data_IF_285541378301
#
_entry.id   IF_285541378301
#
_cell.length_a   1.000
_cell.length_b   1.000
_cell.length_c   1.000
_cell.angle_alpha   90.00
_cell.angle_beta   90.00
_cell.angle_gamma   90.00
#
_symmetry.space_group_name_H-M   'P 1'
#
loop_
_entity.id
_entity.type
_entity.pdbx_description
1 polymer ?
#
# COMPACT_ATOMS: atom_id res chain seq x y z
N UNK A 1 -25.16 -42.99 -10.37
CA UNK A 1 -24.40 -41.92 -11.41
C UNK A 1 -24.47 -40.98 -11.68
N UNK A 2 -23.57 -39.63 -11.89
CA UNK A 2 -23.51 -38.16 -11.99
C UNK A 2 -22.47 -38.38 -13.20
N UNK A 3 -22.47 -37.72 -14.31
CA UNK A 3 -21.55 -36.99 -15.32
C UNK A 3 -21.77 -35.66 -14.94
N UNK A 4 -20.74 -34.87 -15.09
CA UNK A 4 -20.41 -33.35 -15.25
C UNK A 4 -19.15 -32.57 -15.86
N UNK A 5 -19.69 -31.31 -16.27
CA UNK A 5 -18.40 -30.72 -17.46
C UNK A 5 -17.26 -30.70 -16.15
N UNK A 6 -16.29 -30.19 -16.08
CA UNK A 6 -15.06 -29.76 -15.14
C UNK A 6 -14.51 -28.59 -15.59
N UNK A 7 -15.20 -28.14 -17.28
CA UNK A 7 -14.62 -26.90 -17.63
C UNK A 7 -15.14 -25.53 -16.72
N UNK A 8 -14.83 -25.02 -15.98
CA UNK A 8 -14.75 -23.60 -15.47
C UNK A 8 -16.14 -22.57 -16.13
N UNK A 9 -17.29 -22.65 -15.22
CA UNK A 9 -17.80 -21.74 -16.07
C UNK A 9 -19.44 -22.17 -16.80
N UNK A 10 -19.43 -24.09 -16.77
CA UNK A 10 -20.44 -24.52 -17.44
C UNK A 10 -20.65 -25.22 -16.59
N UNK A 11 -22.41 -25.13 -15.96
CA UNK A 11 -22.79 -25.92 -15.06
C UNK A 11 -23.68 -26.85 -15.48
N UNK A 12 -23.08 -28.42 -16.14
CA UNK A 12 -23.76 -29.19 -16.90
C UNK A 12 -23.93 -30.11 -16.23
N UNK A 13 -24.68 -31.07 -15.94
CA UNK A 13 -24.83 -32.24 -15.14
C UNK A 13 -25.76 -33.13 -15.48
N UNK A 14 -25.76 -34.47 -15.73
CA UNK A 14 -26.60 -35.54 -16.00
C UNK A 14 -26.70 -36.65 -14.47
N UNK A 15 -27.59 -36.77 -14.30
CA UNK A 15 -28.05 -38.12 -12.99
C UNK A 15 -29.08 -39.10 -13.79
N UNK A 16 -28.16 -40.45 -13.24
CA UNK A 16 -28.70 -41.26 -13.73
C UNK A 16 -29.33 -42.66 -12.32
N UNK A 17 -30.60 -43.05 -11.54
CA UNK A 17 -30.74 -43.15 -10.59
C UNK A 17 -30.96 -44.71 -11.12
N UNK A 18 -30.26 -45.76 -10.04
CA UNK A 18 -30.84 -47.35 -10.31
C UNK A 18 -31.99 -47.85 -9.51
N UNK A 19 -33.04 -48.28 -9.97
CA UNK A 19 -33.92 -48.57 -9.73
C UNK A 19 -33.73 -50.71 -9.86
N UNK A 20 -34.82 -50.76 -9.17
CA UNK A 20 -34.98 -52.31 -8.75
C UNK A 20 -35.75 -53.29 -10.11
N UNK A 21 -35.84 -52.35 -10.97
CA UNK A 21 -36.15 -52.65 -12.42
C UNK A 21 -35.25 -52.44 -13.98
N UNK A 22 -34.52 -51.67 -13.33
CA UNK A 22 -33.12 -51.05 -14.90
C UNK A 22 -31.60 -51.57 -13.74
N UNK A 23 -31.24 -52.59 -14.25
CA UNK A 23 -29.71 -53.15 -14.14
C UNK A 23 -28.77 -51.66 -14.99
N UNK A 24 -28.00 -51.31 -14.12
CA UNK A 24 -26.85 -50.26 -14.79
C UNK A 24 -26.22 -50.97 -15.98
N UNK A 25 -25.78 -52.02 -16.14
CA UNK A 25 -25.02 -53.12 -16.91
C UNK A 25 -26.09 -53.31 -18.45
N UNK A 26 -27.70 -53.12 -18.17
CA UNK A 26 -27.94 -53.52 -19.22
C UNK A 26 -28.69 -51.80 -20.16
N UNK A 27 -28.52 -50.47 -19.52
CA UNK A 27 -28.62 -49.68 -19.51
C UNK A 27 -27.35 -48.60 -20.58
N UNK A 28 -25.85 -49.02 -19.78
CA UNK A 28 -24.44 -48.50 -20.27
C UNK A 28 -24.75 -47.99 -21.97
N UNK A 29 -25.12 -48.54 -22.51
CA UNK A 29 -25.11 -48.35 -23.63
C UNK A 29 -26.34 -47.29 -24.02
N UNK A 30 -27.36 -46.76 -23.12
CA UNK A 30 -27.83 -45.52 -23.18
C UNK A 30 -27.29 -44.20 -22.82
N UNK A 31 -26.79 -44.45 -21.66
CA UNK A 31 -25.92 -43.63 -20.41
C UNK A 31 -24.84 -43.01 -22.10
N UNK A 32 -24.39 -44.33 -22.79
CA UNK A 32 -22.94 -44.10 -23.71
C UNK A 32 -23.44 -42.62 -24.45
N UNK A 33 -24.81 -43.60 -25.43
CA UNK A 33 -25.57 -43.07 -26.40
C UNK A 33 -26.12 -41.34 -25.90
N UNK A 34 -26.83 -41.11 -24.87
CA UNK A 34 -27.23 -39.86 -24.32
C UNK A 34 -25.84 -38.87 -23.95
N UNK A 35 -24.67 -39.35 -23.52
CA UNK A 35 -23.32 -38.65 -23.59
C UNK A 35 -22.96 -38.27 -24.94
N UNK A 36 -22.57 -39.07 -25.78
CA UNK A 36 -22.63 -38.87 -27.21
C UNK A 36 -23.36 -37.73 -27.82
N UNK A 37 -25.10 -37.86 -27.43
CA UNK A 37 -25.68 -36.88 -27.87
C UNK A 37 -25.89 -35.82 -27.45
N UNK A 38 -25.33 -35.31 -26.19
CA UNK A 38 -24.99 -34.30 -25.25
C UNK A 38 -23.63 -33.15 -25.31
N UNK A 39 -22.77 -34.34 -26.56
CA UNK A 39 -21.68 -33.62 -27.05
C UNK A 39 -21.16 -32.17 -27.79
N UNK A 40 -22.45 -31.93 -28.24
CA UNK A 40 -22.90 -31.03 -29.22
C UNK A 40 -22.33 -29.52 -28.11
N UNK A 41 -24.12 -29.90 -27.72
CA UNK A 41 -24.68 -29.08 -26.37
C UNK A 41 -23.24 -28.58 -25.42
N UNK A 42 -22.62 -29.87 -24.69
CA UNK A 42 -21.63 -29.55 -23.63
C UNK A 42 -20.55 -28.35 -24.53
N UNK A 43 -19.96 -28.70 -26.02
CA UNK A 43 -19.25 -28.10 -26.21
C UNK A 43 -19.80 -26.49 -26.51
N UNK A 44 -20.64 -26.14 -26.91
CA UNK A 44 -21.49 -25.19 -26.90
C UNK A 44 -21.54 -24.11 -25.79
N UNK A 45 -21.62 -24.80 -24.32
CA UNK A 45 -21.30 -24.35 -23.16
C UNK A 45 -20.28 -23.95 -22.90
N UNK A 46 -19.18 -24.87 -23.15
CA UNK A 46 -17.71 -24.33 -23.13
C UNK A 46 -17.41 -23.25 -23.90
N UNK A 47 -17.65 -23.29 -25.21
CA UNK A 47 -17.03 -22.10 -26.14
C UNK A 47 -18.12 -20.73 -24.95
N UNK A 48 -18.99 -20.98 -25.17
CA UNK A 48 -19.62 -19.62 -23.99
C UNK A 48 -19.51 -18.66 -23.48
N UNK A 49 -19.21 -20.27 -22.18
CA UNK A 49 -18.12 -20.15 -20.96
C UNK A 49 -16.41 -19.70 -21.02
N UNK A 50 -16.23 -19.90 -22.32
CA UNK A 50 -14.91 -19.38 -22.45
C UNK A 50 -14.86 -18.04 -23.63
N UNK A 51 -15.65 -17.53 -24.29
CA UNK A 51 -15.95 -16.18 -24.45
C UNK A 51 -15.86 -15.17 -23.61
N UNK A 52 -17.14 -15.68 -22.32
CA UNK A 52 -17.56 -14.86 -21.06
C UNK A 52 -16.10 -14.78 -20.21
N UNK A 53 -15.44 -15.87 -19.72
CA UNK A 53 -14.25 -15.73 -19.31
C UNK A 53 -13.21 -14.34 -19.81
N UNK A 54 -13.09 -15.06 -21.17
CA UNK A 54 -12.10 -13.89 -21.82
C UNK A 54 -12.37 -12.31 -22.15
N UNK A 55 -13.85 -12.40 -21.78
CA UNK A 55 -14.35 -10.68 -21.66
C UNK A 55 -14.13 -10.35 -20.56
N UNK A 56 -14.70 -10.45 -19.73
CA UNK A 56 -14.17 -10.87 -17.74
C UNK A 56 -12.64 -10.30 -17.95
N UNK A 57 -11.91 -11.12 -18.48
CA UNK A 57 -10.46 -11.17 -18.02
C UNK A 57 -10.21 -9.49 -18.53
N UNK A 58 -10.87 -9.51 -20.09
CA UNK A 58 -10.07 -8.14 -20.74
C UNK A 58 -10.32 -7.07 -19.80
N UNK A 59 -11.71 -7.17 -19.37
CA UNK A 59 -12.44 -5.85 -18.49
C UNK A 59 -11.34 -5.98 -17.56
N UNK A 60 -11.40 -6.89 -16.61
CA UNK A 60 -10.32 -6.87 -15.31
C UNK A 60 -8.80 -6.24 -15.85
N UNK A 61 -8.04 -6.80 -16.93
CA UNK A 61 -7.05 -6.23 -16.96
C UNK A 61 -7.56 -4.80 -17.37
N UNK A 62 -8.02 -4.10 -18.38
CA UNK A 62 -8.13 -2.78 -18.41
C UNK A 62 -8.24 -1.94 -17.38
N UNK A 63 -9.31 -2.34 -15.97
CA UNK A 63 -9.39 -2.08 -15.25
C UNK A 63 -8.23 -2.14 -13.91
N UNK A 64 -7.71 -2.97 -14.03
CA UNK A 64 -6.44 -3.28 -13.21
C UNK A 64 -5.05 -1.96 -13.68
N UNK A 65 -5.30 -1.77 -15.13
CA UNK A 65 -4.22 -0.65 -15.89
C UNK A 65 -4.83 0.42 -15.40
N UNK A 66 -6.31 1.13 -15.31
CA UNK A 66 -6.41 1.92 -15.07
C UNK A 66 -5.85 2.83 -13.10
N UNK A 67 -6.51 1.47 -12.68
CA UNK A 67 -6.39 1.36 -11.25
C UNK A 67 -5.18 1.57 -10.56
N UNK A 68 -4.15 1.25 -11.23
CA UNK A 68 -2.63 1.06 -11.59
C UNK A 68 -2.03 2.67 -11.57
N UNK A 69 -2.42 3.31 -12.59
CA UNK A 69 -2.30 4.56 -12.58
C UNK A 69 -2.90 5.55 -12.06
N UNK A 70 -4.04 5.75 -11.56
CA UNK A 70 -4.45 5.92 -10.40
C UNK A 70 -3.86 6.10 -9.41
N UNK A 71 -3.47 4.72 -8.50
CA UNK A 71 -2.67 4.97 -7.59
C UNK A 71 -1.46 5.10 -7.57
N UNK A 72 -0.92 5.33 -8.97
CA UNK A 72 0.77 6.17 -8.85
C UNK A 72 0.86 7.35 -8.50
N UNK A 73 -0.38 7.95 -9.10
CA UNK A 73 -0.54 9.14 -8.63
C UNK A 73 -0.96 9.88 -7.68
N UNK A 74 -1.53 8.72 -6.83
CA UNK A 74 -1.80 9.09 -5.12
C UNK A 74 -0.98 8.88 -4.35
N UNK A 75 -0.33 7.79 -5.04
CA UNK A 75 1.21 7.60 -4.62
C UNK A 75 2.39 8.50 -3.90
N UNK A 76 2.07 9.21 -5.42
CA UNK A 76 3.35 10.43 -5.66
C UNK A 76 2.69 11.53 -4.97
N UNK A 77 1.20 11.62 -5.37
CA UNK A 77 0.65 13.04 -4.20
C UNK A 77 0.80 12.89 -2.84
N UNK A 78 0.90 11.57 -2.03
CA UNK A 78 0.99 11.40 -1.05
C UNK A 78 2.78 11.42 -0.70
N UNK A 79 3.12 11.16 -1.33
CA UNK A 79 4.78 11.15 -0.81
C UNK A 79 5.47 11.98 -1.35
N UNK A 80 4.63 13.22 -1.56
CA UNK A 80 4.48 14.95 -1.90
C UNK A 80 4.84 15.29 -0.29
N UNK A 81 2.97 15.28 -0.03
CA UNK A 81 2.56 15.62 0.88
C UNK A 81 2.80 15.14 2.70
N UNK A 82 3.40 14.11 2.24
CA UNK A 82 4.27 13.61 3.37
C UNK A 82 6.22 13.95 3.98
N UNK A 83 6.44 14.29 2.90
CA UNK A 83 7.72 14.80 2.88
C UNK A 83 7.51 16.43 3.36
N UNK A 84 6.60 17.65 2.41
CA UNK A 84 6.21 18.87 2.67
C UNK A 84 5.88 18.69 4.37
N UNK A 85 5.39 17.77 4.89
CA UNK A 85 5.03 17.43 6.37
C UNK A 85 6.09 17.43 7.52
N UNK A 86 7.10 16.07 7.16
CA UNK A 86 8.24 15.96 7.51
C UNK A 86 9.11 17.31 7.68
N UNK A 87 9.07 18.12 6.40
CA UNK A 87 10.21 19.36 6.50
C UNK A 87 9.24 20.34 7.40
N UNK A 88 8.05 20.46 7.49
CA UNK A 88 7.29 21.39 8.40
C UNK A 88 7.68 21.54 9.92
N UNK A 89 8.03 19.58 10.26
CA UNK A 89 8.04 19.28 11.54
C UNK A 89 9.81 19.75 11.69
N UNK A 90 10.31 19.43 11.00
CA UNK A 90 12.03 19.82 10.59
C UNK A 90 12.42 21.50 11.15
N UNK A 91 11.42 22.17 10.50
CA UNK A 91 11.67 23.59 10.65
C UNK A 91 10.88 24.08 12.38
N UNK A 92 9.97 23.45 12.66
CA UNK A 92 9.34 23.37 14.17
C UNK A 92 10.64 23.13 15.23
N UNK A 93 11.46 22.10 14.95
CA UNK A 93 11.95 21.79 15.59
C UNK A 93 13.79 22.33 15.55
N UNK A 94 13.90 23.02 14.39
CA UNK A 94 14.88 23.61 14.19
C UNK A 94 14.42 25.06 15.45
N UNK A 95 13.48 25.76 15.01
CA UNK A 95 13.13 26.90 15.69
C UNK A 95 13.06 26.70 17.13
N UNK A 96 12.74 25.62 17.57
CA UNK A 96 12.63 25.49 19.19
C UNK A 96 14.11 25.23 19.31
N UNK A 97 14.93 24.87 19.03
CA UNK A 97 16.15 24.67 18.89
C UNK A 97 17.16 26.12 19.08
N UNK A 98 16.80 26.96 17.62
CA UNK A 98 17.03 28.26 17.61
C UNK A 98 17.09 29.26 18.97
N UNK A 99 15.39 29.29 19.71
CA UNK A 99 14.80 29.45 20.13
C UNK A 99 15.81 29.69 21.78
N UNK A 100 16.17 28.01 21.75
CA UNK A 100 17.14 27.62 23.02
C UNK A 100 18.28 28.19 22.86
N UNK A 101 18.68 28.30 21.61
CA UNK A 101 20.08 28.79 21.44
C UNK A 101 20.04 30.45 22.07
N UNK A 102 19.14 30.77 21.62
CA UNK A 102 18.80 32.53 21.75
C UNK A 102 19.48 32.99 23.08
N UNK A 103 18.11 31.65 23.65
CA UNK A 103 18.04 32.13 25.18
C UNK A 103 19.73 31.95 26.09
N UNK A 104 19.81 31.26 25.61
CA UNK A 104 21.15 31.07 26.26
C UNK A 104 22.32 32.39 26.35
N UNK A 105 22.70 32.57 24.57
CA UNK A 105 23.03 34.17 24.54
C UNK A 105 22.33 35.19 25.16
N UNK A 106 21.00 35.52 24.73
CA UNK A 106 20.71 36.55 25.52
C UNK A 106 21.14 36.67 27.28
N UNK A 107 20.87 35.53 27.71
CA UNK A 107 21.25 35.02 29.18
C UNK A 107 22.39 35.95 30.00
N UNK A 108 23.33 35.12 29.13
CA UNK A 108 24.75 35.13 28.38
C UNK A 108 25.19 36.68 28.40
N UNK A 109 24.67 37.38 28.02
CA UNK A 109 24.43 38.91 27.29
C UNK A 109 24.37 39.53 28.61
N UNK A 110 22.84 39.10 29.33
CA UNK A 110 22.60 40.35 30.50
C UNK A 110 23.44 39.50 31.83
N UNK A 111 24.13 38.59 31.74
CA UNK A 111 25.17 38.29 33.21
C UNK A 111 26.24 39.57 33.14
N UNK A 112 26.62 39.83 32.03
CA UNK A 112 27.64 40.78 31.70
C UNK A 112 27.62 41.81 32.48
N UNK A 113 26.30 42.32 32.86
CA UNK A 113 25.79 43.14 33.82
C UNK A 113 25.84 43.02 35.46
N UNK A 114 25.60 41.87 35.72
CA UNK A 114 25.62 41.19 37.58
C UNK A 114 26.95 41.07 37.76
N UNK A 115 27.68 41.34 38.75
CA UNK A 115 28.92 41.14 39.07
C UNK A 115 29.03 40.72 40.72
N UNK A 116 29.70 40.08 40.75
CA UNK A 116 29.86 39.49 41.97
C UNK A 116 29.49 38.20 42.33
N UNK A 117 29.34 37.41 43.64
CA UNK A 117 28.82 35.90 43.62
C UNK A 117 27.68 35.76 43.06
N UNK A 118 26.98 36.46 42.99
CA UNK A 118 25.63 36.04 41.92
C UNK A 118 25.81 35.89 40.44
N UNK A 119 26.82 36.47 40.30
CA UNK A 119 26.99 36.16 38.63
C UNK A 119 27.60 34.80 38.33
N UNK A 120 28.94 34.69 39.58
CA UNK A 120 29.59 32.98 39.22
C UNK A 120 28.52 32.20 39.72
N UNK A 121 27.47 32.41 40.67
CA UNK A 121 26.17 31.56 40.86
C UNK A 121 25.27 31.23 39.32
N UNK A 122 24.78 31.99 38.70
CA UNK A 122 24.09 31.97 37.53
C UNK A 122 24.58 31.51 36.25
N UNK A 123 26.24 31.84 36.41
CA UNK A 123 26.95 31.09 35.49
C UNK A 123 27.26 29.68 35.26
N UNK A 124 27.23 28.70 36.46
CA UNK A 124 27.25 27.60 37.31
C UNK A 124 26.00 26.60 36.66
N UNK A 125 24.70 27.74 36.92
CA UNK A 125 23.45 27.18 36.30
C UNK A 125 22.90 26.65 35.14
N UNK A 126 23.85 27.89 34.48
CA UNK A 126 23.93 27.77 32.79
C UNK A 126 25.07 27.16 32.27
N UNK A 127 25.87 26.70 32.78
CA UNK A 127 26.33 25.64 32.11
C UNK A 127 25.84 24.33 32.64
N UNK A 128 25.66 24.21 33.50
CA UNK A 128 24.39 22.88 33.48
C UNK A 128 23.37 22.63 33.28
N UNK A 129 22.62 23.79 33.23
CA UNK A 129 21.36 23.58 31.58
C UNK A 129 22.02 23.11 30.45
N UNK A 130 22.79 23.53 30.18
CA UNK A 130 23.64 23.29 28.48
C UNK A 130 23.77 22.39 28.28
N UNK A 131 24.65 21.90 29.66
CA UNK A 131 25.04 20.22 29.60
C UNK A 131 24.23 19.05 29.35
N UNK A 132 22.73 19.47 30.15
CA UNK A 132 21.37 18.78 30.43
C UNK A 132 20.97 18.91 29.00
N UNK A 133 21.37 19.82 28.19
CA UNK A 133 20.40 19.97 26.74
C UNK A 133 20.72 19.48 25.39
N UNK A 134 22.23 19.09 25.68
CA UNK A 134 23.33 18.35 25.04
C UNK A 134 23.90 19.36 23.86
N UNK A 135 24.31 18.64 22.35
CA UNK A 135 24.20 19.87 21.62
C UNK A 135 23.04 19.84 20.22
N UNK A 136 22.76 20.80 20.29
CA UNK A 136 21.27 21.22 19.69
C UNK A 136 22.10 21.57 18.31
N UNK A 137 22.86 21.24 17.74
CA UNK A 137 23.17 21.01 15.90
C UNK A 137 21.58 21.26 14.83
N UNK A 138 21.37 22.59 14.63
CA UNK A 138 20.06 22.60 13.65
C UNK A 138 20.34 21.84 12.51
N UNK A 139 21.62 21.83 11.59
CA UNK A 139 22.01 21.15 10.65
C UNK A 139 21.66 19.82 10.81
N UNK A 140 21.81 18.80 12.16
CA UNK A 140 21.13 17.56 12.12
C UNK A 140 20.03 17.32 11.52
N UNK A 141 18.87 18.09 11.71
CA UNK A 141 17.32 18.20 11.25
C UNK A 141 17.09 18.03 9.95
N UNK A 142 18.15 18.89 8.83
CA UNK A 142 18.28 19.01 8.03
C UNK A 142 18.55 17.49 6.93
N UNK A 143 19.61 16.71 7.77
CA UNK A 143 20.31 15.75 7.26
C UNK A 143 19.66 14.14 7.36
N UNK A 144 18.57 14.34 8.20
CA UNK A 144 17.40 13.36 8.54
C UNK A 144 15.95 13.78 7.68
N UNK A 145 15.92 14.81 6.89
CA UNK A 145 14.89 15.23 5.74
C UNK A 145 14.88 14.32 4.45
N UNK A 146 13.91 13.49 4.02
CA UNK A 146 14.13 12.50 2.99
C UNK A 146 13.19 13.27 1.81
N UNK A 147 13.82 13.30 0.58
CA UNK A 147 13.23 14.43 -0.22
C UNK A 147 11.94 13.41 -1.17
N UNK A 148 10.84 13.79 -1.75
CA UNK A 148 10.00 13.12 -2.23
C UNK A 148 10.09 12.18 -3.63
N UNK A 149 11.09 12.63 -3.99
CA UNK A 149 11.48 11.84 -5.03
C UNK A 149 12.72 10.04 -4.10
N UNK A 150 13.72 10.48 -3.36
CA UNK A 150 13.87 8.92 -2.56
C UNK A 150 12.90 8.48 -1.98
N UNK A 151 12.00 9.34 -1.16
CA UNK A 151 10.56 8.69 -1.20
C UNK A 151 9.62 7.56 -1.66
N UNK A 152 9.42 8.33 -2.88
CA UNK A 152 9.02 7.74 -4.30
C UNK A 152 9.25 8.28 -5.65
N UNK A 153 9.80 7.16 -6.53
CA UNK A 153 9.96 7.28 -8.00
C UNK A 153 8.68 6.89 -9.03
N UNK A 154 7.89 7.51 -9.20
CA UNK A 154 6.84 7.26 -10.56
C UNK A 154 7.46 6.32 -11.30
N UNK A 155 6.85 5.24 -11.26
CA UNK A 155 7.22 4.25 -12.34
C UNK A 155 6.37 4.45 -13.42
N UNK A 156 5.39 5.60 -13.87
CA UNK A 156 5.07 5.95 -14.99
C UNK A 156 5.16 6.82 -15.09
N UNK A 157 5.69 7.22 -16.49
CA UNK A 157 5.68 8.99 -17.28
C UNK A 157 4.21 9.10 -17.67
N UNK A 158 3.70 9.74 -17.81
CA UNK A 158 2.68 10.50 -18.46
C UNK A 158 3.13 10.91 -20.00
N UNK A 159 2.80 10.09 -20.99
CA UNK A 159 2.93 10.49 -22.27
C UNK A 159 2.20 11.46 -22.66
#
# INVERSE_FOLDING_TARGET
MVAYSPHPGVEWQLTWQETSKRSFNREFGEVIRKLEGSVQELKALMDAADDEAARKKREQELQWERWRREEDKRSEAKARSESLQQLSDIMADWTKALSVEMFFVEAEKRMQMVDGERRVHLESRLRLARSMLGDLDPLSFIEQWVSPEERYQRKFKDE
#
